data_IF_575246135780
#
_entry.id   IF_575246135780
#
_cell.length_a   1.000
_cell.length_b   1.000
_cell.length_c   1.000
_cell.angle_alpha   90.00
_cell.angle_beta   90.00
_cell.angle_gamma   90.00
#
_symmetry.space_group_name_H-M   'P 1'
#
loop_
_entity.id
_entity.type
_entity.pdbx_description
1 polymer ?
#
# COMPACT_ATOMS: atom_id res chain seq x y z
N UNK A 1 -32.20 33.61 2.72
CA UNK A 1 -31.16 33.63 3.35
C UNK A 1 -31.11 32.18 2.91
N UNK A 2 -32.50 31.04 3.01
CA UNK A 2 -32.59 29.43 3.58
C UNK A 2 -32.04 28.89 1.97
N UNK A 3 -31.88 29.33 0.56
CA UNK A 3 -31.24 28.79 -0.44
C UNK A 3 -30.26 29.36 -1.00
N UNK A 4 -29.74 30.28 -0.77
CA UNK A 4 -28.10 30.69 -0.75
C UNK A 4 -27.46 29.52 0.28
N UNK A 5 -27.57 29.10 1.54
CA UNK A 5 -27.06 28.21 2.47
C UNK A 5 -26.95 26.93 2.20
N UNK A 6 -28.70 26.49 1.66
CA UNK A 6 -28.81 25.00 0.86
C UNK A 6 -27.98 24.82 -0.20
N UNK A 7 -27.07 25.70 -1.46
CA UNK A 7 -26.59 25.33 -2.09
C UNK A 7 -24.91 25.46 -1.77
N UNK A 8 -24.38 25.96 -0.75
CA UNK A 8 -23.32 26.17 -0.38
C UNK A 8 -23.16 24.61 0.68
N UNK A 9 -24.33 24.05 1.39
CA UNK A 9 -24.22 22.85 1.92
C UNK A 9 -24.06 21.70 1.36
N UNK A 10 -24.90 21.81 -0.34
CA UNK A 10 -24.79 20.36 -1.32
C UNK A 10 -23.58 20.20 -2.04
N UNK A 11 -22.96 22.11 -2.33
CA UNK A 11 -21.82 22.25 -2.60
C UNK A 11 -20.34 21.25 -1.83
N UNK A 12 -20.52 21.69 -0.66
CA UNK A 12 -19.73 20.66 0.40
C UNK A 12 -19.84 19.66 0.52
N UNK A 13 -20.81 18.64 0.27
CA UNK A 13 -21.24 17.49 0.13
C UNK A 13 -20.90 16.92 -0.55
N UNK A 14 -21.24 17.69 -1.64
CA UNK A 14 -20.92 16.74 -3.49
C UNK A 14 -19.08 16.49 -3.36
N UNK A 15 -18.34 17.43 -3.02
CA UNK A 15 -17.42 17.90 -2.93
C UNK A 15 -16.75 16.64 -1.99
N UNK A 16 -17.19 17.00 -0.52
CA UNK A 16 -16.55 16.17 0.37
C UNK A 16 -16.99 14.48 0.22
N UNK A 17 -18.16 14.11 -0.32
CA UNK A 17 -18.36 12.97 -1.07
C UNK A 17 -17.74 11.95 -2.08
N UNK A 18 -17.32 13.03 -3.34
CA UNK A 18 -16.42 12.83 -4.11
C UNK A 18 -15.33 12.11 -3.78
N UNK A 19 -14.59 13.32 -3.04
CA UNK A 19 -13.17 13.16 -2.28
C UNK A 19 -13.11 11.58 -1.74
N UNK A 20 -14.01 11.35 -0.57
CA UNK A 20 -14.22 10.19 0.17
C UNK A 20 -14.65 9.27 -0.69
N UNK A 21 -15.19 8.66 -1.75
CA UNK A 21 -15.77 7.73 -3.19
C UNK A 21 -14.27 7.61 -3.49
N UNK A 22 -13.50 8.20 -3.72
CA UNK A 22 -12.01 8.27 -4.54
C UNK A 22 -11.24 7.63 -3.45
N UNK A 23 -11.25 7.96 -2.02
CA UNK A 23 -10.43 7.25 -1.36
C UNK A 23 -10.35 5.77 -0.88
N UNK A 24 -12.50 5.71 -0.85
CA UNK A 24 -13.03 4.29 -0.59
C UNK A 24 -12.27 3.79 -1.84
N UNK A 25 -12.03 3.79 -3.26
CA UNK A 25 -12.10 3.11 -4.47
C UNK A 25 -10.46 2.51 -4.13
N UNK A 26 -9.47 3.76 -4.01
CA UNK A 26 -8.10 3.32 -3.73
C UNK A 26 -8.04 2.28 -2.73
N UNK A 27 -8.74 2.12 -1.95
CA UNK A 27 -8.95 0.69 -0.72
C UNK A 27 -9.31 -0.35 -1.24
N UNK A 28 -10.60 -0.61 -2.20
CA UNK A 28 -10.83 -1.57 -2.62
C UNK A 28 -10.19 -2.45 -3.47
N UNK A 29 -9.08 -2.04 -4.18
CA UNK A 29 -8.07 -2.78 -4.76
C UNK A 29 -7.73 -3.92 -4.45
N UNK A 30 -7.78 -5.12 -4.88
CA UNK A 30 -7.68 -5.82 -4.66
C UNK A 30 -6.18 -6.74 -5.93
N UNK A 31 -5.01 -6.78 -4.74
CA UNK A 31 -4.25 -6.73 -6.14
C UNK A 31 -3.96 -7.94 -6.67
N UNK A 32 -3.90 -8.41 -7.88
CA UNK A 32 -3.94 -9.33 -9.01
C UNK A 32 -2.70 -8.90 -9.52
N UNK A 33 -1.72 -9.90 -9.67
CA UNK A 33 -0.53 -10.04 -10.70
C UNK A 33 -0.95 -9.47 -11.73
N UNK A 34 -0.48 -8.15 -12.52
CA UNK A 34 -0.71 -8.09 -13.80
C UNK A 34 0.30 -7.03 -14.24
N UNK A 35 1.07 -7.83 -15.45
CA UNK A 35 2.62 -7.73 -16.30
C UNK A 35 2.09 -6.31 -17.09
N UNK A 36 2.56 -5.42 -17.25
CA UNK A 36 2.51 -4.07 -18.20
C UNK A 36 3.84 -4.05 -18.73
N UNK A 37 3.87 -3.52 -20.01
CA UNK A 37 4.90 -2.43 -20.31
C UNK A 37 5.00 -1.53 -19.63
N UNK A 38 6.66 -1.14 -19.48
CA UNK A 38 7.07 0.36 -18.72
C UNK A 38 7.09 0.32 -17.24
N UNK A 39 7.05 1.12 -16.22
CA UNK A 39 7.81 1.02 -14.75
C UNK A 39 6.20 0.37 -14.37
N UNK A 40 5.76 -0.20 -13.35
CA UNK A 40 5.35 -1.10 -12.89
C UNK A 40 5.66 -1.96 -11.44
N UNK A 41 4.55 -2.04 -10.61
CA UNK A 41 5.07 -2.80 -9.43
C UNK A 41 3.75 -3.58 -8.84
N UNK A 42 3.96 -4.52 -8.29
CA UNK A 42 2.55 -5.39 -7.89
C UNK A 42 2.79 -5.79 -6.45
N UNK A 43 1.95 -5.77 -5.33
CA UNK A 43 1.86 -6.34 -4.32
C UNK A 43 0.90 -7.52 -4.40
N UNK A 44 1.53 -8.41 -4.02
CA UNK A 44 0.59 -10.04 -3.90
C UNK A 44 0.81 -10.57 -2.51
N UNK A 45 -0.36 -10.61 -1.87
CA UNK A 45 -0.79 -11.26 -0.52
C UNK A 45 -1.11 -12.36 -0.64
N UNK A 46 -0.90 -13.70 0.47
CA UNK A 46 -1.55 -15.30 -0.02
C UNK A 46 -3.42 -15.14 -0.51
N UNK A 47 -3.72 -14.15 0.43
CA UNK A 47 -5.42 -13.32 0.84
C UNK A 47 -5.65 -12.55 0.91
N UNK A 48 -6.61 -11.70 0.78
CA UNK A 48 -7.38 -10.29 1.76
C UNK A 48 -7.78 -10.77 2.93
N UNK A 49 -7.84 -11.68 3.44
CA UNK A 49 -8.96 -12.07 4.82
C UNK A 49 -8.05 -12.78 5.49
N UNK A 50 -7.29 -11.82 6.89
CA UNK A 50 -6.47 -12.61 7.86
C UNK A 50 -6.81 -13.03 9.36
N UNK A 51 -7.10 -13.85 10.02
CA UNK A 51 -7.16 -14.37 11.26
C UNK A 51 -6.24 -13.25 11.99
N UNK A 52 -6.79 -12.96 13.51
CA UNK A 52 -5.95 -12.53 14.22
C UNK A 52 -4.60 -12.83 14.84
N UNK A 53 -2.75 -12.78 14.83
CA UNK A 53 -2.14 -13.69 14.79
C UNK A 53 -1.44 -14.40 13.46
N UNK A 54 -2.09 -14.80 12.54
CA UNK A 54 -2.07 -15.35 11.10
C UNK A 54 -0.62 -14.59 10.66
N UNK A 55 0.27 -15.09 10.10
CA UNK A 55 1.38 -14.20 9.46
C UNK A 55 1.15 -14.31 7.98
N UNK A 56 0.85 -12.97 7.80
CA UNK A 56 0.92 -12.46 6.31
C UNK A 56 1.93 -12.35 5.61
N UNK A 57 2.35 -13.40 4.29
CA UNK A 57 3.56 -13.05 3.10
C UNK A 57 2.82 -12.03 2.53
N UNK A 58 3.64 -11.30 2.01
CA UNK A 58 3.61 -9.93 1.15
C UNK A 58 4.64 -10.15 0.41
N UNK A 59 4.74 -10.16 -1.18
CA UNK A 59 5.15 -10.17 -2.23
C UNK A 59 5.41 -8.50 -2.86
N UNK A 60 6.60 -8.08 -3.47
CA UNK A 60 6.31 -7.01 -3.90
C UNK A 60 7.23 -7.83 -5.44
N UNK A 61 6.51 -7.33 -6.74
CA UNK A 61 6.67 -8.12 -7.98
C UNK A 61 6.82 -6.91 -8.84
N UNK A 62 8.34 -6.76 -9.31
CA UNK A 62 8.21 -5.79 -10.65
C UNK A 62 7.58 -6.15 -11.59
N UNK A 63 6.04 -6.05 -11.92
CA UNK A 63 5.40 -6.54 -12.81
C UNK A 63 5.36 -5.36 -13.96
N UNK A 64 6.56 -4.68 -14.29
CA UNK A 64 7.17 -3.60 -15.48
C UNK A 64 7.99 -4.77 -16.20
N UNK A 65 8.35 -3.58 -17.22
CA UNK A 65 9.26 -4.41 -18.44
C UNK A 65 10.72 -3.43 -17.82
N UNK A 66 10.86 -2.35 -16.96
CA UNK A 66 12.12 -1.67 -16.49
C UNK A 66 12.93 -1.99 -14.95
N UNK A 67 14.09 -2.10 -14.90
CA UNK A 67 13.83 -1.43 -13.41
C UNK A 67 13.61 -1.30 -12.46
N UNK A 68 13.04 -1.03 -11.21
CA UNK A 68 12.84 -0.65 -9.72
C UNK A 68 13.90 -0.07 -8.53
N UNK A 69 14.47 1.24 -8.60
CA UNK A 69 14.83 1.44 -7.68
C UNK A 69 14.36 1.79 -6.07
N UNK A 70 14.88 1.80 -5.16
CA UNK A 70 14.42 1.74 -3.93
C UNK A 70 15.07 1.98 -3.00
N UNK A 71 14.69 3.01 -2.42
CA UNK A 71 15.91 4.13 -1.40
C UNK A 71 16.43 3.24 -0.48
N UNK A 72 15.98 2.46 0.26
CA UNK A 72 15.84 1.06 1.49
C UNK A 72 15.72 -0.22 1.25
N UNK A 73 16.00 -0.67 2.37
CA UNK A 73 16.08 -2.52 1.92
C UNK A 73 14.37 -2.78 2.37
N UNK A 74 14.10 -1.72 2.68
CA UNK A 74 12.75 -2.69 3.00
C UNK A 74 11.42 -2.68 1.33
N UNK A 75 12.12 -2.14 0.50
CA UNK A 75 11.58 -2.05 -0.82
C UNK A 75 10.39 -0.87 -1.05
N UNK A 76 10.11 0.28 -0.07
CA UNK A 76 9.30 1.18 0.03
C UNK A 76 8.51 0.37 0.97
N UNK A 77 8.32 -0.76 1.64
CA UNK A 77 6.90 -1.62 2.12
C UNK A 77 6.47 -0.80 3.48
N UNK A 78 5.29 -0.31 3.39
CA UNK A 78 4.44 0.00 4.57
C UNK A 78 3.73 -0.51 4.50
N UNK A 79 3.23 -0.41 5.74
CA UNK A 79 1.70 -0.85 6.12
C UNK A 79 0.97 0.20 7.25
N UNK A 80 -0.30 0.52 6.42
CA UNK A 80 -1.19 1.64 7.13
C UNK A 80 -2.36 1.24 7.95
N UNK A 81 -2.86 1.45 8.88
CA UNK A 81 -4.48 1.66 9.10
C UNK A 81 -5.47 3.01 8.49
N UNK A 82 -6.83 2.74 8.37
CA UNK A 82 -7.27 3.64 7.68
C UNK A 82 -7.09 5.24 7.87
N UNK A 83 -6.41 5.49 9.32
CA UNK A 83 -6.13 6.97 9.51
C UNK A 83 -4.68 7.44 8.55
N UNK A 84 -4.25 6.09 7.80
CA UNK A 84 -3.14 6.58 7.25
C UNK A 84 -1.59 6.32 8.29
N UNK A 85 -1.88 6.17 9.39
CA UNK A 85 -0.45 6.44 10.41
C UNK A 85 0.30 4.68 10.06
N UNK A 86 1.68 5.27 9.95
CA UNK A 86 2.33 3.85 9.71
C UNK A 86 2.25 3.19 10.70
N UNK A 87 2.25 1.59 10.80
CA UNK A 87 1.66 0.75 11.66
C UNK A 87 2.72 0.03 11.76
N UNK A 88 3.23 -0.27 10.55
CA UNK A 88 4.90 -1.75 10.44
C UNK A 88 5.87 -0.85 8.67
N UNK A 89 6.44 -0.89 9.05
CA UNK A 89 7.62 -1.38 7.98
C UNK A 89 8.74 -2.18 8.33
N UNK A 90 9.53 -3.09 7.45
CA UNK A 90 10.76 -3.38 7.78
C UNK A 90 11.76 -3.17 8.22
N UNK A 91 12.37 -3.52 9.55
CA UNK A 91 13.90 -2.51 9.83
C UNK A 91 14.47 -2.82 8.71
N UNK A 92 14.89 -1.38 8.09
CA UNK A 92 15.93 -0.70 7.47
C UNK A 92 17.22 -1.25 8.01
N UNK A 93 17.93 -2.78 7.51
CA UNK A 93 19.59 -2.53 7.54
C UNK A 93 20.20 -1.60 7.05
N UNK A 94 20.08 -0.22 7.59
CA UNK A 94 21.18 0.82 7.01
C UNK A 94 22.53 0.60 6.37
N UNK A 95 23.02 -0.69 6.59
CA UNK A 95 24.48 -1.34 5.91
C UNK A 95 23.94 -1.31 4.33
N UNK A 96 22.77 -1.72 3.61
CA UNK A 96 22.64 -2.22 2.24
C UNK A 96 21.91 -0.79 1.72
N UNK A 97 22.77 -0.54 1.12
CA UNK A 97 22.27 1.39 0.40
C UNK A 97 20.88 0.60 -0.56
N UNK A 98 20.71 1.60 -1.48
CA UNK A 98 19.31 1.87 -2.37
C UNK A 98 19.33 0.13 -3.04
N UNK A 99 18.14 -0.43 -3.02
CA UNK A 99 17.84 -1.84 -3.31
C UNK A 99 17.17 -1.57 -4.81
N UNK A 100 17.45 -2.96 -5.75
CA UNK A 100 17.26 -2.75 -6.97
C UNK A 100 16.26 -3.99 -7.40
N UNK A 101 15.21 -3.78 -8.07
CA UNK A 101 14.24 -4.82 -8.65
C UNK A 101 14.17 -5.26 -10.20
N UNK A 102 14.74 -5.89 -10.60
CA UNK A 102 14.74 -6.34 -11.79
C UNK A 102 13.59 -6.78 -12.59
N UNK A 103 12.86 -6.56 -13.90
CA UNK A 103 12.24 -7.12 -14.54
C UNK A 103 11.69 -8.69 -14.48
N UNK A 104 10.45 -8.56 -13.86
CA UNK A 104 10.00 -9.82 -13.14
C UNK A 104 10.76 -10.66 -11.90
N UNK A 105 11.66 -9.69 -10.97
CA UNK A 105 11.37 -10.46 -10.08
C UNK A 105 10.80 -10.17 -8.82
N UNK A 106 10.71 -10.55 -7.84
CA UNK A 106 10.32 -10.54 -6.36
C UNK A 106 10.82 -10.50 -5.35
N UNK A 107 10.08 -9.89 -4.15
CA UNK A 107 10.99 -9.96 -2.47
C UNK A 107 9.67 -10.04 -2.04
N UNK A 108 9.95 -11.40 -0.83
CA UNK A 108 9.51 -11.53 -0.05
C UNK A 108 9.26 -11.08 1.94
N UNK A 109 8.29 -10.79 2.47
CA UNK A 109 8.06 -9.87 3.54
C UNK A 109 7.42 -10.77 4.24
N UNK A 110 7.69 -10.95 5.32
CA UNK A 110 6.46 -11.48 6.35
C UNK A 110 6.52 -10.70 7.74
N UNK A 111 4.95 -10.95 7.85
CA UNK A 111 4.76 -9.96 8.88
C UNK A 111 3.93 -10.81 9.87
N UNK A 112 3.91 -11.10 11.19
CA UNK A 112 3.21 -11.46 11.67
C UNK A 112 2.48 -10.33 12.68
N UNK A 113 1.55 -9.40 12.14
CA UNK A 113 0.83 -8.66 12.53
C UNK A 113 0.79 -7.98 13.77
N UNK A 114 2.55 -7.50 13.77
CA UNK A 114 3.08 -6.91 14.69
C UNK A 114 3.63 -5.73 14.71
N UNK A 115 3.35 -4.77 15.11
CA UNK A 115 3.61 -3.16 14.89
C UNK A 115 5.23 -2.59 15.28
N UNK A 116 5.67 -1.78 14.81
CA UNK A 116 7.08 -1.25 14.87
C UNK A 116 7.42 -0.98 16.33
N UNK A 117 6.08 -1.01 17.11
CA UNK A 117 6.13 -0.48 18.77
C UNK A 117 6.36 -1.64 19.08
N UNK A 118 5.95 -3.06 18.71
CA UNK A 118 5.52 -4.04 19.39
C UNK A 118 4.27 -4.60 19.93
N UNK A 119 3.38 -3.58 19.72
CA UNK A 119 2.07 -3.83 19.65
C UNK A 119 1.59 -4.97 18.74
N UNK A 120 0.12 -5.92 19.11
CA UNK A 120 -0.46 -6.04 18.06
C UNK A 120 -1.36 -5.20 17.18
N UNK A 121 -1.40 -5.64 15.77
CA UNK A 121 -2.30 -4.69 15.21
C UNK A 121 -3.89 -5.13 15.52
N UNK A 122 -4.47 -4.54 15.53
CA UNK A 122 -5.98 -4.13 16.00
C UNK A 122 -6.66 -5.45 14.85
N UNK A 123 -8.06 -5.63 15.14
CA UNK A 123 -8.92 -6.08 13.70
C UNK A 123 -9.85 -4.81 13.01
N UNK A 124 -9.70 -4.86 11.91
CA UNK A 124 -9.84 -3.60 10.92
C UNK A 124 -9.06 -4.01 9.22
N UNK A 125 -9.28 -2.75 8.79
CA UNK A 125 -8.47 -2.46 7.32
C UNK A 125 -7.49 -2.18 6.81
N UNK A 126 -6.38 -2.45 6.43
CA UNK A 126 -5.19 -2.00 6.16
C UNK A 126 -4.51 -2.03 5.05
N UNK A 127 -3.97 -1.35 4.46
CA UNK A 127 -3.28 -0.81 3.20
C UNK A 127 -1.64 -0.93 3.93
N UNK A 128 -1.28 -1.77 2.29
CA UNK A 128 0.08 -2.45 2.25
C UNK A 128 -0.19 -1.40 1.10
N UNK A 129 1.30 -0.33 0.91
CA UNK A 129 1.61 -0.09 -0.23
C UNK A 129 2.98 -0.01 -0.27
N UNK A 130 3.32 -0.25 -1.39
CA UNK A 130 5.39 0.12 -1.89
C UNK A 130 5.31 1.69 -2.89
N UNK A 131 6.47 2.12 -2.91
CA UNK A 131 6.86 3.06 -3.60
C UNK A 131 8.37 2.73 -3.99
N UNK A 132 8.57 3.01 -5.36
CA UNK A 132 9.82 2.58 -5.93
C UNK A 132 10.31 3.96 -7.01
N UNK A 133 10.85 3.76 -7.36
CA UNK A 133 11.42 5.04 -8.40
C UNK A 133 12.44 4.48 -9.76
N UNK A 134 11.68 4.52 -11.25
CA UNK A 134 12.08 4.07 -12.19
C UNK A 134 13.56 4.57 -12.85
N UNK A 135 14.30 4.06 -13.84
CA UNK A 135 15.18 4.81 -14.17
C UNK A 135 15.38 6.20 -14.90
N UNK A 136 14.31 6.85 -14.86
CA UNK A 136 14.26 8.40 -15.17
C UNK A 136 13.42 8.79 -14.29
N UNK A 137 13.63 8.30 -12.97
CA UNK A 137 13.53 9.38 -11.56
C UNK A 137 11.68 9.47 -11.05
N UNK A 138 10.60 8.79 -12.39
CA UNK A 138 9.44 9.22 -12.00
C UNK A 138 9.12 7.88 -10.78
N UNK A 139 8.06 8.30 -9.90
CA UNK A 139 8.02 8.01 -8.68
C UNK A 139 7.10 6.39 -9.29
N UNK A 140 6.97 5.17 -9.12
CA UNK A 140 6.06 4.15 -9.23
C UNK A 140 5.71 3.45 -7.60
N UNK A 141 4.30 3.64 -8.00
CA UNK A 141 3.94 3.50 -6.62
C UNK A 141 2.48 2.26 -6.31
N UNK A 142 1.93 1.45 -5.53
CA UNK A 142 1.22 0.54 -5.44
C UNK A 142 0.25 0.65 -4.20
N UNK A 143 -1.08 0.02 -4.06
CA UNK A 143 -1.13 -0.47 -2.94
C UNK A 143 -2.03 -1.10 -2.65
N UNK A 144 -2.40 -2.28 -2.18
CA UNK A 144 -3.23 -3.10 -1.80
C UNK A 144 -3.96 -3.44 -0.54
N UNK A 145 -5.27 -3.65 -0.58
CA UNK A 145 -6.29 -3.41 0.98
C UNK A 145 -6.09 -4.95 1.68
N UNK A 146 -5.68 -5.23 2.85
CA UNK A 146 -6.28 -7.06 3.50
C UNK A 146 -6.84 -6.40 5.18
N UNK A 147 -7.82 -7.18 5.45
CA UNK A 147 -8.75 -7.22 6.24
C UNK A 147 -8.16 -8.32 7.57
N UNK A 148 -7.82 -7.82 8.54
CA UNK A 148 -7.83 -8.95 9.81
C UNK A 148 -8.97 -8.51 10.60
N UNK A 149 -9.18 -10.18 10.90
CA UNK A 149 -10.94 -10.58 11.48
C UNK A 149 -10.42 -11.54 12.67
N UNK A 150 -11.58 -11.37 13.46
CA UNK A 150 -11.18 -12.39 14.82
C UNK A 150 -11.30 -13.60 14.64
#
# INVERSE_FOLDING_TARGET
MLAKSLVLFIGIGVVAGLGFGIYLVDFKSTSHLVFVEGPSVSIVTEKSDFKKGETILIRIVNSGTVPLLFSDSSYGLRITGLSGILMFSPAVSEKQGMSNLEPGDEVSFSWNQIKNDGDTALEGLYKISTKGIDDQGNNVEKSTTITIWK
#
